data_IF_703293054835
#
_entry.id   IF_703293054835
#
_cell.length_a   1.000
_cell.length_b   1.000
_cell.length_c   1.000
_cell.angle_alpha   90.00
_cell.angle_beta   90.00
_cell.angle_gamma   90.00
#
_symmetry.space_group_name_H-M   'P 1'
#
loop_
_entity.id
_entity.type
_entity.pdbx_description
1 polymer ?
#
# COMPACT_ATOMS: atom_id res chain seq x y z
N UNK A 1 9.98 -25.74 17.08
CA UNK A 1 10.05 -26.99 17.29
C UNK A 1 8.76 -27.70 17.05
N UNK A 2 8.62 -28.26 16.14
CA UNK A 2 6.95 -29.30 15.81
C UNK A 2 7.06 -29.06 14.05
N UNK A 3 7.57 -30.14 12.94
CA UNK A 3 7.12 -30.78 12.11
C UNK A 3 6.21 -31.67 11.55
N UNK A 4 5.11 -31.07 11.19
CA UNK A 4 3.82 -31.97 11.04
C UNK A 4 4.10 -33.13 9.56
N UNK A 5 4.38 -34.32 9.41
CA UNK A 5 4.89 -35.13 8.91
C UNK A 5 3.34 -35.37 8.32
N UNK A 6 3.31 -35.43 6.93
CA UNK A 6 1.46 -35.85 6.31
C UNK A 6 2.45 -37.03 5.07
N UNK A 7 2.36 -38.05 5.39
CA UNK A 7 3.26 -39.37 4.62
C UNK A 7 1.82 -40.08 4.68
N UNK A 8 1.03 -40.97 3.81
CA UNK A 8 -0.01 -41.89 3.53
C UNK A 8 -0.71 -41.70 1.70
N UNK A 9 -0.61 -42.58 0.84
CA UNK A 9 -0.37 -43.70 1.34
C UNK A 9 -0.92 -44.10 -0.44
N UNK A 10 0.42 -44.80 -0.96
CA UNK A 10 0.09 -45.38 -2.60
C UNK A 10 0.18 -46.93 -2.48
N UNK A 11 -1.01 -47.69 -2.80
CA UNK A 11 -1.18 -48.69 -3.20
C UNK A 11 -1.66 -49.15 -4.52
N UNK A 12 -0.77 -49.90 -4.68
CA UNK A 12 -0.63 -50.27 -6.33
C UNK A 12 -1.45 -51.18 -6.55
N UNK A 13 -2.69 -51.21 -7.63
CA UNK A 13 -2.97 -52.27 -8.58
C UNK A 13 -2.66 -52.69 -10.12
N UNK A 14 -2.36 -53.72 -10.24
CA UNK A 14 -1.68 -54.01 -11.44
C UNK A 14 -2.68 -54.74 -12.54
N UNK A 15 -2.11 -54.47 -14.12
CA UNK A 15 -2.14 -55.17 -15.07
C UNK A 15 -3.67 -55.45 -15.28
N UNK A 16 -3.98 -55.53 -16.61
CA UNK A 16 -3.33 -56.10 -17.90
C UNK A 16 -4.01 -56.04 -19.20
N UNK A 17 -4.07 -55.30 -20.00
CA UNK A 17 -5.30 -55.46 -22.02
C UNK A 17 -4.59 -55.29 -23.13
N UNK A 18 -3.50 -55.86 -23.30
CA UNK A 18 -2.82 -55.91 -24.64
C UNK A 18 -3.79 -56.57 -25.49
N UNK A 19 -4.78 -55.95 -26.50
CA UNK A 19 -4.31 -55.81 -28.13
C UNK A 19 -5.64 -54.73 -28.82
N UNK A 20 -4.60 -54.38 -29.76
CA UNK A 20 -6.02 -54.53 -30.95
C UNK A 20 -6.60 -53.10 -31.18
N UNK A 21 -5.83 -51.82 -31.72
CA UNK A 21 -6.34 -51.25 -32.68
C UNK A 21 -5.56 -50.36 -33.15
N UNK A 22 -4.13 -50.14 -33.63
CA UNK A 22 -3.56 -49.17 -34.32
C UNK A 22 -4.82 -49.10 -35.49
N UNK A 23 -5.19 -47.54 -35.74
CA UNK A 23 -5.59 -46.71 -36.33
C UNK A 23 -6.47 -46.06 -36.40
N UNK A 24 -6.33 -44.21 -36.57
CA UNK A 24 -6.69 -43.25 -36.63
C UNK A 24 -6.98 -42.63 -35.06
N UNK A 25 -5.36 -42.80 -34.73
CA UNK A 25 -5.35 -41.38 -33.75
C UNK A 25 -4.48 -40.52 -34.04
N UNK A 26 -3.85 -40.69 -35.30
CA UNK A 26 -2.31 -39.56 -35.53
C UNK A 26 -2.84 -38.87 -36.89
N UNK A 27 -3.91 -38.35 -37.21
CA UNK A 27 -4.51 -37.08 -38.20
C UNK A 27 -5.15 -36.63 -38.29
N UNK A 28 -5.73 -36.16 -36.81
CA UNK A 28 -6.22 -35.23 -36.98
C UNK A 28 -5.02 -34.03 -36.46
N UNK A 29 -4.28 -33.98 -37.85
CA UNK A 29 -3.80 -32.56 -38.40
C UNK A 29 -4.89 -31.58 -38.30
N UNK A 30 -4.32 -30.45 -37.49
CA UNK A 30 -5.54 -29.45 -37.76
C UNK A 30 -5.59 -28.66 -39.57
N UNK A 31 -5.87 -30.07 -39.91
CA UNK A 31 -6.70 -29.04 -41.27
C UNK A 31 -7.39 -28.53 -41.47
N UNK A 32 -7.95 -27.84 -40.76
CA UNK A 32 -9.48 -27.08 -41.15
C UNK A 32 -8.86 -25.39 -40.18
N UNK A 33 -7.26 -25.20 -39.94
CA UNK A 33 -6.70 -23.95 -40.15
C UNK A 33 -5.88 -23.27 -41.30
N UNK A 34 -6.13 -24.02 -42.61
CA UNK A 34 -5.31 -23.82 -43.57
C UNK A 34 -6.66 -23.06 -45.01
N UNK A 35 -7.31 -22.46 -43.86
CA UNK A 35 -8.14 -21.52 -44.62
C UNK A 35 -7.71 -19.75 -44.98
N UNK A 36 -7.40 -19.49 -46.11
CA UNK A 36 -6.37 -18.59 -46.29
C UNK A 36 -7.13 -17.30 -45.56
N UNK A 37 -8.32 -17.47 -45.39
CA UNK A 37 -9.13 -15.80 -45.15
C UNK A 37 -8.80 -15.98 -43.24
N UNK A 38 -9.04 -17.14 -43.06
CA UNK A 38 -8.91 -16.94 -41.52
C UNK A 38 -7.34 -16.89 -40.87
N UNK A 39 -6.32 -17.36 -41.64
CA UNK A 39 -5.09 -16.88 -41.52
C UNK A 39 -4.85 -15.73 -41.96
N UNK A 40 -5.44 -14.68 -42.31
CA UNK A 40 -5.28 -13.31 -42.78
C UNK A 40 -5.94 -12.54 -41.51
N UNK A 41 -7.49 -13.23 -41.13
CA UNK A 41 -8.13 -12.39 -39.97
C UNK A 41 -7.47 -12.44 -38.93
N UNK A 42 -6.39 -13.68 -38.48
CA UNK A 42 -5.95 -13.64 -37.33
C UNK A 42 -4.12 -12.75 -37.54
N UNK A 43 -3.95 -12.93 -38.88
CA UNK A 43 -2.40 -11.82 -38.77
C UNK A 43 -3.19 -10.60 -38.99
N UNK A 44 -4.21 -9.82 -39.22
CA UNK A 44 -4.96 -8.68 -39.11
C UNK A 44 -5.17 -8.21 -38.17
N UNK A 45 -5.94 -9.19 -37.33
CA UNK A 45 -6.03 -9.26 -36.01
C UNK A 45 -5.21 -8.93 -35.10
N UNK A 46 -4.13 -9.84 -35.08
CA UNK A 46 -2.72 -9.86 -34.25
C UNK A 46 -1.87 -8.40 -34.71
N UNK A 47 -1.83 -8.24 -35.91
CA UNK A 47 -1.82 -6.64 -35.99
C UNK A 47 -2.35 -5.32 -35.27
N UNK A 48 -3.64 -5.77 -35.52
CA UNK A 48 -4.43 -4.55 -34.77
C UNK A 48 -4.48 -4.31 -33.13
N UNK A 49 -4.41 -5.89 -32.30
CA UNK A 49 -3.75 -5.82 -31.20
C UNK A 49 -2.24 -5.73 -30.90
N UNK A 50 -1.14 -5.55 -32.05
CA UNK A 50 -0.37 -5.27 -31.52
C UNK A 50 -0.24 -3.49 -31.19
N UNK A 51 -0.88 -3.02 -32.24
CA UNK A 51 -0.80 -1.48 -32.41
C UNK A 51 -1.83 -0.91 -30.98
N UNK A 52 -2.68 -2.12 -30.68
CA UNK A 52 -3.66 -1.73 -29.06
C UNK A 52 -2.37 -1.46 -28.35
N UNK A 53 -2.00 -2.57 -27.84
CA UNK A 53 -0.59 -2.21 -26.73
C UNK A 53 0.32 -1.21 -27.32
N UNK A 54 1.00 -1.12 -28.29
CA UNK A 54 1.90 0.01 -28.68
C UNK A 54 1.47 1.19 -27.95
N UNK A 55 0.07 1.62 -28.97
CA UNK A 55 -0.87 2.97 -28.19
C UNK A 55 -1.11 3.11 -27.19
N UNK A 56 -1.34 2.18 -26.33
CA UNK A 56 -2.11 1.90 -25.12
C UNK A 56 -0.97 2.02 -24.19
N UNK A 57 0.37 1.71 -24.35
CA UNK A 57 1.27 1.34 -23.31
C UNK A 57 2.22 3.06 -23.81
N UNK A 58 1.92 3.40 -24.76
CA UNK A 58 2.72 4.82 -24.71
C UNK A 58 2.53 5.87 -24.33
N UNK A 59 1.40 6.26 -23.96
CA UNK A 59 1.16 7.68 -23.10
C UNK A 59 1.84 7.15 -21.56
N UNK A 60 1.54 6.21 -21.02
CA UNK A 60 1.74 5.56 -19.78
C UNK A 60 3.57 5.36 -19.60
N UNK A 61 4.17 4.90 -20.90
CA UNK A 61 5.72 4.63 -20.79
C UNK A 61 6.34 6.25 -20.18
N UNK A 62 5.22 7.33 -21.23
CA UNK A 62 5.70 8.67 -21.55
C UNK A 62 5.42 9.55 -19.90
N UNK A 63 4.09 8.93 -19.45
CA UNK A 63 4.02 9.49 -18.21
C UNK A 63 4.91 9.05 -17.23
N UNK A 64 5.69 7.96 -16.87
CA UNK A 64 6.63 7.69 -15.61
C UNK A 64 7.93 8.66 -16.24
N UNK A 65 7.94 8.54 -17.48
CA UNK A 65 9.26 9.52 -18.15
C UNK A 65 9.24 10.95 -17.61
N UNK A 66 7.96 11.83 -16.83
CA UNK A 66 8.13 12.78 -16.20
C UNK A 66 7.93 14.08 -17.54
N UNK A 67 7.90 15.27 -16.84
CA UNK A 67 8.38 16.59 -17.46
C UNK A 67 7.41 16.65 -18.69
N UNK A 68 8.13 16.87 -19.62
CA UNK A 68 7.36 17.98 -21.11
C UNK A 68 6.84 16.06 -22.11
N UNK A 69 7.26 15.27 -21.44
CA UNK A 69 7.09 13.60 -21.97
C UNK A 69 5.49 13.28 -21.58
N UNK A 70 5.59 13.35 -20.74
CA UNK A 70 3.97 13.09 -20.11
C UNK A 70 3.11 14.33 -20.57
N UNK A 71 3.41 15.25 -21.09
CA UNK A 71 2.80 16.38 -21.74
C UNK A 71 2.00 15.55 -23.22
N UNK A 72 3.72 15.10 -23.78
CA UNK A 72 3.01 14.54 -25.13
C UNK A 72 2.27 13.34 -25.02
N UNK A 73 2.57 12.58 -24.22
CA UNK A 73 2.01 11.56 -23.99
C UNK A 73 0.16 11.46 -23.36
N UNK A 74 -0.15 12.75 -23.01
CA UNK A 74 -1.46 13.13 -22.97
C UNK A 74 -2.37 13.63 -24.16
N UNK A 75 -1.61 14.01 -25.42
CA UNK A 75 -2.38 14.34 -26.72
C UNK A 75 -2.22 12.97 -27.71
N UNK A 76 -1.93 11.75 -27.11
CA UNK A 76 -1.86 10.66 -27.98
C UNK A 76 -3.37 9.50 -27.34
N UNK A 77 -3.99 9.41 -28.16
CA UNK A 77 -5.29 9.08 -27.52
C UNK A 77 -4.74 7.32 -27.61
N UNK A 78 -5.21 6.96 -25.91
CA UNK A 78 -5.07 5.63 -25.86
C UNK A 78 -6.19 4.60 -25.51
N UNK A 79 -6.22 3.93 -26.39
CA UNK A 79 -7.28 2.72 -26.53
C UNK A 79 -7.09 2.04 -25.51
N UNK A 80 -6.38 1.99 -24.41
CA UNK A 80 -6.12 1.02 -23.15
C UNK A 80 -6.84 2.51 -22.43
N UNK A 81 -7.76 1.54 -21.75
CA UNK A 81 -8.56 2.97 -20.07
C UNK A 81 -7.74 3.13 -19.00
N UNK A 82 -8.22 4.03 -18.28
CA UNK A 82 -7.33 4.68 -17.40
C UNK A 82 -7.14 3.02 -16.13
N UNK A 83 -8.50 2.41 -16.33
CA UNK A 83 -8.37 1.10 -15.56
C UNK A 83 -6.96 0.15 -15.44
N UNK A 84 -6.78 0.26 -16.61
CA UNK A 84 -5.66 -1.07 -17.33
C UNK A 84 -3.79 -0.77 -16.19
N UNK A 85 -4.08 0.90 -16.30
CA UNK A 85 -2.57 0.91 -15.51
C UNK A 85 -2.51 1.07 -14.26
N UNK A 86 -4.17 1.51 -13.37
CA UNK A 86 -4.17 1.98 -12.49
C UNK A 86 -4.63 0.51 -11.38
N UNK A 87 -4.81 -0.48 -11.74
CA UNK A 87 -4.95 -2.19 -11.19
C UNK A 87 -3.79 -2.41 -10.84
N UNK A 88 -3.74 -3.60 -9.90
CA UNK A 88 -2.56 -4.51 -9.51
C UNK A 88 -2.11 -5.28 -10.66
N UNK A 89 -0.61 -5.59 -10.87
CA UNK A 89 -0.08 -6.03 -11.98
C UNK A 89 -0.79 -7.34 -12.62
N UNK A 90 -1.44 -8.19 -11.79
CA UNK A 90 -2.19 -9.19 -12.12
C UNK A 90 -3.34 -9.14 -13.05
N UNK A 91 -4.20 -8.22 -12.55
CA UNK A 91 -5.24 -7.70 -12.86
C UNK A 91 -5.45 -6.81 -14.57
N UNK A 92 -4.33 -6.24 -14.51
CA UNK A 92 -3.68 -5.35 -15.57
C UNK A 92 -3.77 -6.12 -16.97
N UNK A 93 -2.56 -7.25 -16.47
CA UNK A 93 -2.21 -8.33 -17.35
C UNK A 93 -3.75 -9.09 -17.87
N UNK A 94 -4.27 -9.25 -17.09
CA UNK A 94 -5.11 -10.10 -17.61
C UNK A 94 -6.55 -9.70 -18.22
N UNK A 95 -6.36 -8.39 -18.09
CA UNK A 95 -7.22 -7.50 -19.05
C UNK A 95 -6.76 -7.11 -20.66
N UNK A 96 -5.63 -6.98 -20.04
CA UNK A 96 -4.38 -6.45 -21.33
C UNK A 96 -4.70 -8.08 -22.73
N UNK A 97 -4.77 -9.19 -22.07
CA UNK A 97 -5.03 -10.52 -22.27
C UNK A 97 -6.43 -10.80 -23.08
N UNK A 98 -7.15 -10.54 -22.34
CA UNK A 98 -8.94 -10.54 -23.10
C UNK A 98 -8.98 -9.20 -23.94
N UNK A 99 -8.69 -8.51 -23.83
CA UNK A 99 -8.57 -7.12 -25.08
C UNK A 99 -7.67 -7.77 -26.12
N UNK A 100 -6.61 -8.50 -25.97
CA UNK A 100 -5.85 -8.75 -27.20
C UNK A 100 -6.87 -10.02 -27.98
N UNK A 101 -7.39 -10.94 -27.08
CA UNK A 101 -8.17 -11.90 -27.42
C UNK A 101 -9.07 -11.40 -28.28
N UNK A 102 -10.41 -10.44 -27.75
CA UNK A 102 -11.22 -9.79 -28.21
C UNK A 102 -11.25 -8.95 -29.39
N UNK A 103 -9.65 -8.50 -29.79
CA UNK A 103 -9.36 -7.28 -30.82
C UNK A 103 -9.29 -8.49 -32.13
N UNK A 104 -8.51 -9.56 -31.83
CA UNK A 104 -8.27 -10.43 -32.79
C UNK A 104 -9.21 -11.76 -33.52
N UNK A 105 -9.94 -12.38 -32.34
CA UNK A 105 -11.12 -12.71 -32.48
C UNK A 105 -12.11 -12.64 -33.22
N UNK A 106 -12.67 -10.78 -32.45
CA UNK A 106 -13.47 -9.85 -33.33
C UNK A 106 -13.07 -9.88 -34.79
N UNK A 107 -11.86 -8.95 -35.18
CA UNK A 107 -11.75 -8.94 -36.44
C UNK A 107 -11.55 -9.72 -37.00
N UNK A 108 -11.07 -11.29 -37.29
CA UNK A 108 -11.23 -12.20 -37.23
C UNK A 108 -12.74 -12.79 -37.68
N UNK A 109 -13.15 -12.72 -36.75
CA UNK A 109 -14.71 -13.12 -37.21
C UNK A 109 -15.27 -12.26 -38.12
N UNK A 110 -15.19 -11.12 -37.96
CA UNK A 110 -15.83 -10.09 -38.91
C UNK A 110 -15.47 -10.09 -40.27
N UNK A 111 -14.16 -10.15 -40.81
CA UNK A 111 -13.34 -10.79 -41.69
C UNK A 111 -14.25 -11.73 -42.08
N UNK A 112 -14.18 -12.84 -41.64
CA UNK A 112 -14.43 -14.55 -42.02
C UNK A 112 -15.86 -14.69 -42.43
N UNK A 113 -16.86 -13.26 -42.21
CA UNK A 113 -18.53 -13.32 -42.71
C UNK A 113 -18.28 -12.22 -44.04
N UNK A 114 -17.02 -12.00 -44.52
CA UNK A 114 -17.30 -11.32 -46.20
C UNK A 114 -16.98 -12.24 -46.64
N UNK A 115 -17.73 -12.00 -48.16
CA UNK A 115 -17.67 -12.83 -48.79
C UNK A 115 -16.14 -12.88 -49.58
N UNK A 116 -16.21 -11.37 -50.05
CA UNK A 116 -15.03 -10.74 -50.77
C UNK A 116 -14.68 -9.73 -50.12
N UNK A 117 -13.33 -9.68 -48.97
CA UNK A 117 -12.54 -9.12 -48.26
C UNK A 117 -12.01 -7.52 -48.99
N UNK A 118 -12.68 -6.65 -48.85
CA UNK A 118 -12.10 -5.72 -49.70
C UNK A 118 -11.49 -4.70 -48.65
N UNK A 119 -10.24 -3.84 -49.02
CA UNK A 119 -9.62 -3.25 -47.88
C UNK A 119 -10.94 -2.15 -47.13
N UNK A 120 -11.93 -1.33 -47.29
CA UNK A 120 -12.85 -0.84 -47.04
C UNK A 120 -13.64 -1.25 -46.15
N UNK A 121 -13.77 -3.45 -46.64
CA UNK A 121 -14.46 -3.95 -45.78
C UNK A 121 -13.58 -4.25 -44.53
N UNK A 122 -12.40 -4.21 -44.47
CA UNK A 122 -11.48 -4.91 -43.51
C UNK A 122 -11.29 -3.92 -42.45
N UNK A 123 -11.63 -2.63 -42.69
CA UNK A 123 -11.03 -1.42 -42.16
C UNK A 123 -12.38 -0.98 -41.35
N UNK A 124 -13.68 -1.26 -41.70
CA UNK A 124 -14.63 -1.18 -40.93
C UNK A 124 -15.22 -2.16 -39.95
N UNK A 125 -14.16 -3.39 -40.40
CA UNK A 125 -14.49 -4.56 -39.41
C UNK A 125 -13.50 -3.83 -38.30
N UNK A 126 -12.16 -3.40 -38.29
CA UNK A 126 -11.43 -3.05 -37.40
C UNK A 126 -12.33 -1.88 -36.42
N UNK A 127 -12.80 -0.45 -37.30
CA UNK A 127 -13.44 0.15 -36.35
C UNK A 127 -14.44 -0.44 -35.64
N UNK A 128 -15.45 -1.30 -36.60
CA UNK A 128 -16.30 -2.42 -35.66
C UNK A 128 -15.81 -2.62 -33.89
N UNK A 129 -14.59 -3.67 -34.34
CA UNK A 129 -14.18 -4.21 -33.38
C UNK A 129 -13.85 -3.16 -32.47
N UNK A 130 -12.96 -1.91 -32.21
CA UNK A 130 -12.50 -1.30 -31.92
C UNK A 130 -14.08 -0.47 -31.08
N UNK A 131 -14.77 -0.30 -31.48
CA UNK A 131 -16.17 0.17 -31.45
C UNK A 131 -17.28 -0.47 -30.31
N UNK A 132 -17.26 -1.71 -30.44
CA UNK A 132 -17.90 -3.01 -29.41
C UNK A 132 -16.65 -3.35 -28.15
N UNK A 133 -15.55 -2.89 -28.29
CA UNK A 133 -14.76 -3.03 -27.37
C UNK A 133 -14.98 -2.19 -26.61
N UNK A 134 -15.10 -0.68 -26.97
CA UNK A 134 -15.40 0.07 -26.48
C UNK A 134 -16.56 0.27 -25.69
N UNK A 135 -17.75 0.31 -26.16
CA UNK A 135 -18.93 0.01 -26.02
C UNK A 135 -19.32 -0.97 -24.73
N UNK A 136 -18.86 -2.49 -24.88
CA UNK A 136 -18.68 -2.88 -23.88
C UNK A 136 -17.89 -2.34 -22.09
N UNK A 137 -16.75 -2.37 -22.52
CA UNK A 137 -16.15 -1.26 -21.24
C UNK A 137 -17.13 -0.52 -20.78
N UNK A 138 -17.72 0.68 -21.36
CA UNK A 138 -18.98 1.47 -21.39
C UNK A 138 -20.14 1.26 -20.32
N UNK A 139 -20.37 -0.25 -20.93
CA UNK A 139 -21.57 -0.74 -20.15
C UNK A 139 -20.95 -1.24 -19.10
N UNK A 140 -20.25 -1.57 -18.64
CA UNK A 140 -19.74 -2.22 -17.49
C UNK A 140 -19.33 -0.89 -16.62
N UNK A 141 -18.96 0.40 -16.95
CA UNK A 141 -18.58 1.47 -16.05
C UNK A 141 -20.25 2.15 -15.55
N UNK A 142 -21.21 1.71 -16.33
CA UNK A 142 -22.60 2.14 -16.39
C UNK A 142 -23.06 1.20 -15.58
N UNK A 143 -23.34 0.20 -15.57
CA UNK A 143 -23.39 -0.76 -14.44
C UNK A 143 -23.41 -0.10 -12.90
N UNK A 144 -21.21 -0.49 -13.06
CA UNK A 144 -20.98 -0.15 -11.57
C UNK A 144 -21.38 1.12 -11.13
N UNK A 145 -21.43 2.22 -11.78
CA UNK A 145 -21.68 3.61 -11.64
C UNK A 145 -23.38 3.84 -11.08
N UNK A 146 -24.14 3.27 -11.50
CA UNK A 146 -25.63 3.35 -11.37
C UNK A 146 -26.21 3.18 -10.38
N UNK A 147 -25.52 2.00 -9.13
CA UNK A 147 -25.82 2.33 -7.66
C UNK A 147 -25.44 3.17 -7.05
N UNK A 148 -24.13 3.51 -6.97
CA UNK A 148 -23.86 4.80 -6.37
C UNK A 148 -23.47 6.01 -6.51
N UNK A 149 -24.02 6.33 -8.10
CA UNK A 149 -24.62 7.70 -8.90
C UNK A 149 -25.73 7.95 -9.22
N UNK A 150 -26.53 6.91 -9.47
CA UNK A 150 -27.95 6.58 -10.24
C UNK A 150 -27.39 7.00 -11.85
N UNK A 151 -27.76 7.12 -13.15
CA UNK A 151 -28.57 7.52 -14.54
C UNK A 151 -27.97 8.22 -14.63
N UNK A 152 -27.50 9.44 -13.87
CA UNK A 152 -27.16 10.35 -14.51
C UNK A 152 -24.70 10.16 -14.52
N UNK A 153 -24.85 10.44 -13.31
CA UNK A 153 -23.43 9.67 -12.63
C UNK A 153 -22.98 8.54 -13.58
N UNK A 154 -24.09 7.75 -13.53
CA UNK A 154 -23.67 6.50 -15.09
C UNK A 154 -23.50 6.97 -16.33
N UNK A 155 -24.01 7.74 -16.91
CA UNK A 155 -24.12 7.92 -18.41
C UNK A 155 -22.71 9.20 -17.84
N UNK A 156 -22.03 9.55 -17.15
CA UNK A 156 -21.36 10.08 -17.24
C UNK A 156 -19.34 9.77 -17.11
N UNK A 157 -19.90 8.21 -16.30
CA UNK A 157 -18.72 7.17 -16.69
C UNK A 157 -18.31 6.87 -18.08
N UNK A 158 -19.49 6.66 -18.87
CA UNK A 158 -19.06 6.17 -20.54
C UNK A 158 -18.38 7.14 -21.22
N UNK A 159 -17.08 6.46 -21.53
CA UNK A 159 -16.57 7.63 -22.41
C UNK A 159 -14.97 6.37 -22.64
N UNK A 160 -15.22 5.02 -23.33
CA UNK A 160 -14.59 4.18 -23.71
C UNK A 160 -15.11 4.18 -24.88
N UNK A 161 -16.02 4.16 -25.89
CA UNK A 161 -16.67 3.75 -26.74
C UNK A 161 -16.03 4.47 -27.87
N UNK A 162 -15.77 6.07 -27.43
CA UNK A 162 -15.16 7.12 -28.24
C UNK A 162 -13.78 7.13 -28.57
N UNK A 163 -12.82 7.02 -27.91
CA UNK A 163 -11.68 6.81 -28.07
C UNK A 163 -10.99 5.24 -28.36
N UNK A 164 -11.41 4.41 -28.08
CA UNK A 164 -11.78 3.13 -29.03
C UNK A 164 -11.67 3.21 -30.52
N UNK A 165 -13.30 3.86 -30.65
CA UNK A 165 -13.96 3.79 -31.92
C UNK A 165 -12.61 4.89 -32.98
N UNK A 166 -12.73 6.16 -32.48
CA UNK A 166 -11.70 6.67 -33.02
C UNK A 166 -10.17 6.20 -33.04
N UNK A 167 -9.44 5.50 -32.22
CA UNK A 167 -7.89 4.87 -32.26
C UNK A 167 -8.51 3.58 -33.35
N UNK A 168 -9.11 2.92 -33.35
CA UNK A 168 -9.79 2.32 -35.02
C UNK A 168 -9.80 2.90 -36.05
N UNK A 169 -10.37 3.86 -36.07
CA UNK A 169 -10.64 4.79 -37.66
C UNK A 169 -9.05 5.40 -37.67
N UNK A 170 -8.47 6.11 -36.82
CA UNK A 170 -7.02 6.36 -37.64
C UNK A 170 -5.85 5.53 -37.89
N UNK A 171 -5.86 3.88 -36.80
CA UNK A 171 -4.84 2.83 -37.36
C UNK A 171 -5.35 1.74 -37.95
N UNK A 172 -6.37 1.53 -37.60
CA UNK A 172 -7.20 0.53 -38.53
C UNK A 172 -7.12 0.12 -39.68
N UNK A 173 -6.84 0.84 -40.79
CA UNK A 173 -6.12 1.24 -42.22
C UNK A 173 -5.24 -0.07 -41.96
N UNK A 174 -3.98 -0.01 -41.24
CA UNK A 174 -2.53 -0.53 -41.08
C UNK A 174 -3.08 -2.69 -40.86
N UNK A 175 -3.84 -2.58 -40.48
CA UNK A 175 -4.33 -4.38 -40.16
C UNK A 175 -5.40 -4.36 -41.45
N UNK A 176 -6.02 -3.77 -42.14
CA UNK A 176 -7.03 -3.80 -43.44
C UNK A 176 -6.21 -3.99 -44.20
N UNK A 177 -5.02 -3.34 -44.98
CA UNK A 177 -3.99 -3.36 -45.40
C UNK A 177 -3.29 -5.04 -45.73
N UNK A 178 -3.02 -5.53 -44.43
CA UNK A 178 -2.20 -6.41 -43.97
C UNK A 178 -3.39 -7.83 -44.88
N UNK A 179 -4.52 -7.74 -44.22
CA UNK A 179 -5.35 -8.72 -44.48
C UNK A 179 -5.46 -8.80 -45.52
N UNK A 180 -5.86 -7.73 -46.77
CA UNK A 180 -6.22 -7.93 -47.97
C UNK A 180 -5.09 -7.87 -49.27
N UNK A 181 -3.94 -7.71 -48.74
CA UNK A 181 -3.03 -7.90 -49.47
C UNK A 181 -2.11 -9.40 -49.62
N UNK A 182 -2.80 -10.32 -49.42
CA UNK A 182 -2.77 -11.89 -49.32
C UNK A 182 -3.72 -12.04 -50.02
N UNK A 183 -5.16 -11.50 -50.02
CA UNK A 183 -6.09 -12.17 -50.84
C UNK A 183 -5.98 -12.87 -52.33
N UNK A 184 -5.68 -14.32 -52.38
CA UNK A 184 -6.17 -15.13 -53.62
C UNK A 184 -7.42 -15.23 -53.98
N UNK A 185 -8.13 -15.05 -54.95
CA UNK A 185 -9.61 -15.01 -55.54
C UNK A 185 -10.03 -16.77 -55.77
N UNK A 186 -8.83 -17.65 -55.14
CA UNK A 186 -9.61 -18.72 -55.03
C UNK A 186 -9.45 -19.17 -53.65
N UNK A 187 -9.21 -18.68 -52.32
CA UNK A 187 -9.30 -18.85 -50.93
C UNK A 187 -10.75 -19.65 -51.35
N UNK A 188 -10.25 -20.75 -50.36
CA UNK A 188 -12.14 -21.37 -49.87
C UNK A 188 -12.61 -21.06 -48.99
N UNK A 189 -13.66 -21.54 -48.81
CA UNK A 189 -15.06 -20.51 -47.84
C UNK A 189 -14.80 -21.15 -46.53
N UNK A 190 -14.38 -20.04 -45.94
CA UNK A 190 -14.34 -20.14 -44.35
C UNK A 190 -14.93 -21.58 -43.43
N UNK A 191 -14.85 -22.16 -43.38
CA UNK A 191 -16.07 -23.59 -42.54
C UNK A 191 -16.59 -22.71 -41.23
N UNK A 192 -17.88 -23.10 -41.00
CA UNK A 192 -18.94 -22.51 -39.99
C UNK A 192 -18.09 -23.03 -38.56
N UNK A 193 -17.65 -24.24 -38.50
CA UNK A 193 -17.12 -24.20 -37.01
C UNK A 193 -15.74 -23.29 -36.62
N UNK A 194 -15.32 -22.98 -37.54
CA UNK A 194 -14.35 -22.04 -36.92
C UNK A 194 -14.97 -20.67 -36.80
N UNK A 195 -15.51 -20.28 -37.36
CA UNK A 195 -16.39 -18.89 -37.31
C UNK A 195 -16.98 -19.01 -36.07
N UNK A 196 -17.94 -19.50 -35.77
CA UNK A 196 -18.84 -19.95 -34.35
C UNK A 196 -17.35 -19.99 -33.12
N UNK A 197 -16.30 -20.83 -33.32
CA UNK A 197 -15.04 -20.64 -32.07
C UNK A 197 -14.41 -19.07 -31.97
N UNK A 198 -14.13 -18.53 -33.35
CA UNK A 198 -13.96 -17.16 -32.63
C UNK A 198 -14.66 -16.12 -32.05
N UNK A 199 -15.93 -16.02 -33.07
CA UNK A 199 -17.35 -15.47 -32.08
C UNK A 199 -17.41 -15.94 -30.76
N UNK A 200 -17.68 -17.09 -30.33
CA UNK A 200 -17.78 -17.05 -29.15
C UNK A 200 -16.53 -16.76 -28.15
N UNK A 201 -15.14 -17.43 -28.59
CA UNK A 201 -13.81 -16.44 -27.99
C UNK A 201 -13.94 -14.96 -27.70
N UNK A 202 -14.44 -14.26 -28.92
CA UNK A 202 -14.72 -12.96 -28.79
C UNK A 202 -15.86 -12.24 -27.75
N UNK A 203 -16.53 -12.81 -28.39
CA UNK A 203 -18.12 -13.31 -27.18
C UNK A 203 -17.29 -13.00 -25.76
N UNK A 204 -17.09 -14.30 -25.17
CA UNK A 204 -16.39 -14.27 -23.76
C UNK A 204 -15.51 -13.30 -23.24
N UNK A 205 -14.33 -13.21 -24.73
CA UNK A 205 -13.14 -12.22 -23.66
C UNK A 205 -14.23 -10.86 -23.62
N UNK A 206 -15.13 -10.26 -24.60
CA UNK A 206 -15.53 -9.10 -24.13
C UNK A 206 -16.53 -9.30 -22.72
N UNK A 207 -16.94 -10.13 -22.46
CA UNK A 207 -17.84 -10.47 -21.08
C UNK A 207 -17.23 -10.66 -20.06
N UNK A 208 -16.16 -10.93 -20.18
CA UNK A 208 -14.96 -10.78 -18.73
C UNK A 208 -14.16 -10.17 -18.82
N UNK A 209 -14.45 -9.05 -19.89
CA UNK A 209 -13.59 -7.73 -19.53
C UNK A 209 -13.65 -6.79 -18.65
N UNK A 210 -15.06 -6.42 -18.15
CA UNK A 210 -15.50 -5.21 -17.47
C UNK A 210 -15.53 -6.13 -15.59
N UNK A 211 -15.51 -7.36 -15.73
CA UNK A 211 -15.32 -7.94 -14.64
C UNK A 211 -14.15 -8.25 -14.35
N UNK A 212 -13.25 -8.55 -15.03
CA UNK A 212 -11.92 -8.40 -14.41
C UNK A 212 -11.34 -6.64 -13.95
N UNK A 213 -11.75 -5.70 -14.85
CA UNK A 213 -11.71 -4.56 -14.50
C UNK A 213 -12.05 -4.03 -13.34
N UNK A 214 -13.03 -4.72 -12.93
CA UNK A 214 -13.96 -4.28 -11.61
C UNK A 214 -13.21 -5.16 -10.69
N UNK A 215 -13.23 -5.88 -11.09
CA UNK A 215 -12.03 -6.69 -9.56
C UNK A 215 -10.81 -5.85 -9.31
N UNK A 216 -10.29 -5.72 -10.73
CA UNK A 216 -8.77 -4.98 -10.68
C UNK A 216 -9.06 -3.76 -9.85
N UNK A 217 -9.85 -3.31 -9.89
CA UNK A 217 -9.94 -1.85 -9.01
C UNK A 217 -10.88 -2.24 -7.74
N UNK A 218 -11.36 -2.89 -7.54
CA UNK A 218 -11.56 -3.44 -6.08
C UNK A 218 -10.49 -3.87 -5.28
N UNK A 219 -9.85 -5.06 -6.15
CA UNK A 219 -8.19 -5.03 -5.08
C UNK A 219 -7.33 -4.15 -4.83
N UNK A 220 -7.28 -3.31 -6.02
CA UNK A 220 -6.53 -2.20 -5.66
C UNK A 220 -6.90 -1.21 -4.35
N UNK A 221 -8.16 -0.80 -4.21
CA UNK A 221 -8.67 -0.52 -3.32
C UNK A 221 -8.69 -0.80 -2.30
N UNK A 222 -8.39 -2.10 -2.01
CA UNK A 222 -8.35 -2.79 -0.68
C UNK A 222 -7.12 -2.34 -0.76
N UNK A 223 -5.73 -2.75 -1.08
CA UNK A 223 -4.83 -2.37 -1.17
C UNK A 223 -4.45 -1.01 -0.36
N UNK A 224 -5.01 -0.19 -1.08
CA UNK A 224 -4.80 1.01 -0.24
C UNK A 224 -5.30 1.77 0.65
N UNK A 225 -6.40 0.94 1.03
CA UNK A 225 -7.08 0.85 2.30
C UNK A 225 -6.20 0.25 3.67
N UNK A 226 -5.81 -0.80 2.85
CA UNK A 226 -5.02 -1.42 4.04
C UNK A 226 -3.30 -0.57 4.37
N UNK A 227 -3.18 -0.26 3.01
CA UNK A 227 -1.87 0.72 3.34
C UNK A 227 -2.10 1.93 4.31
N UNK A 228 -3.24 2.42 3.98
CA UNK A 228 -3.58 3.59 4.92
C UNK A 228 -4.16 3.12 6.14
N UNK A 229 -4.87 2.39 6.46
CA UNK A 229 -4.85 1.86 7.66
C UNK A 229 -3.13 1.74 8.28
N UNK A 230 -2.56 1.13 7.89
CA UNK A 230 -0.89 0.44 8.33
C UNK A 230 -0.86 2.18 8.86
N UNK A 231 -0.29 3.43 7.94
CA UNK A 231 -0.71 4.70 7.98
C UNK A 231 -1.08 5.27 9.56
N UNK A 232 -2.31 5.36 9.18
CA UNK A 232 -2.97 5.64 10.36
C UNK A 232 -2.87 5.06 11.28
N UNK A 233 -2.40 3.89 11.62
CA UNK A 233 -1.87 3.08 13.20
C UNK A 233 -0.19 3.31 13.81
N UNK A 234 0.12 3.78 12.42
CA UNK A 234 1.44 4.40 12.68
C UNK A 234 1.51 5.92 13.37
N UNK A 235 0.74 6.74 12.94
CA UNK A 235 0.43 8.03 13.19
C UNK A 235 0.65 8.38 14.76
N UNK A 236 0.80 9.34 15.22
CA UNK A 236 1.07 9.62 16.50
C UNK A 236 -0.71 10.23 16.46
N UNK A 237 -1.23 9.80 18.04
CA UNK A 237 -2.77 10.25 18.25
C UNK A 237 -2.91 11.55 18.60
N UNK A 238 -1.94 12.47 18.99
CA UNK A 238 -1.58 13.98 19.11
C UNK A 238 -1.02 14.60 18.15
N UNK A 239 -0.72 14.23 16.80
CA UNK A 239 -0.45 14.59 16.07
C UNK A 239 1.19 14.72 15.75
N UNK A 240 2.09 14.14 16.33
CA UNK A 240 3.96 14.51 16.46
C UNK A 240 4.13 13.61 15.27
N UNK A 241 5.30 13.99 14.67
CA UNK A 241 6.17 13.29 13.51
C UNK A 241 6.33 12.15 13.35
N UNK A 242 5.99 11.30 12.23
CA UNK A 242 6.00 10.36 12.38
C UNK A 242 7.09 9.47 12.68
N UNK A 243 7.27 8.21 13.69
CA UNK A 243 8.45 7.75 14.12
C UNK A 243 9.35 7.44 12.53
N UNK A 244 10.48 7.92 12.16
CA UNK A 244 11.36 7.40 11.04
C UNK A 244 12.88 6.68 11.46
N UNK A 245 12.55 5.00 11.66
CA UNK A 245 14.15 4.28 12.15
C UNK A 245 14.78 4.29 11.76
N UNK A 246 15.36 5.68 10.64
CA UNK A 246 16.57 5.98 9.41
C UNK A 246 16.91 7.06 10.66
N UNK A 247 16.02 7.96 10.99
CA UNK A 247 16.05 9.09 11.32
C UNK A 247 17.89 9.21 12.36
N UNK A 248 18.59 10.11 11.75
CA UNK A 248 19.68 9.99 12.92
C UNK A 248 19.66 10.79 14.07
N UNK A 249 20.24 10.08 15.06
CA UNK A 249 19.70 10.78 16.74
C UNK A 249 21.55 10.41 17.40
N UNK A 250 21.48 11.20 18.74
CA UNK A 250 21.71 10.60 19.30
C UNK A 250 20.93 9.55 20.68
N UNK A 251 21.36 8.51 21.18
CA UNK A 251 20.59 8.13 21.66
C UNK A 251 20.61 8.04 23.14
N UNK A 252 19.55 8.02 24.16
CA UNK A 252 19.43 8.77 25.25
C UNK A 252 20.41 7.96 25.96
N UNK A 253 20.99 8.51 27.26
CA UNK A 253 21.86 8.14 28.16
C UNK A 253 21.25 7.42 29.22
N UNK A 254 21.78 6.34 29.37
CA UNK A 254 21.15 5.36 30.65
C UNK A 254 21.53 5.55 31.98
N UNK A 255 22.89 6.76 31.99
CA UNK A 255 23.69 7.21 33.44
C UNK A 255 23.82 8.41 32.65
N UNK A 256 23.91 9.48 33.69
CA UNK A 256 24.36 10.83 33.67
C UNK A 256 25.17 10.55 34.55
N UNK A 257 26.82 11.23 34.57
CA UNK A 257 27.36 11.35 35.52
C UNK A 257 27.31 12.35 36.89
N UNK A 258 27.44 11.66 37.60
CA UNK A 258 27.32 12.31 39.49
C UNK A 258 28.17 12.97 39.34
N UNK A 259 27.66 14.86 39.85
CA UNK A 259 29.07 15.77 40.09
C UNK A 259 29.63 15.24 41.63
N UNK A 260 28.35 15.10 42.58
CA UNK A 260 28.56 14.39 43.50
C UNK A 260 28.65 13.51 44.22
N UNK A 261 29.66 12.77 45.47
CA UNK A 261 29.28 11.58 45.99
C UNK A 261 28.44 11.13 45.95
N UNK A 262 27.96 9.83 46.10
CA UNK A 262 26.48 9.17 46.36
C UNK A 262 26.36 9.32 48.17
N UNK A 263 25.14 9.56 48.64
CA UNK A 263 25.14 9.81 50.10
C UNK A 263 25.41 8.36 50.54
N UNK A 264 25.73 8.00 52.18
CA UNK A 264 25.90 7.00 52.73
C UNK A 264 24.69 6.23 52.69
N UNK A 265 24.67 4.96 51.92
CA UNK A 265 23.46 4.03 52.12
C UNK A 265 22.45 4.63 50.72
N UNK A 266 22.83 5.43 50.32
CA UNK A 266 21.61 5.93 48.79
C UNK A 266 20.96 5.03 48.43
N UNK A 267 19.51 5.46 48.06
CA UNK A 267 19.04 4.30 47.31
C UNK A 267 19.77 4.32 45.66
N UNK A 268 19.26 3.06 45.34
CA UNK A 268 19.90 2.78 44.06
C UNK A 268 18.47 1.88 43.31
N UNK A 269 18.88 1.16 42.09
CA UNK A 269 17.65 0.27 41.65
C UNK A 269 17.85 -1.03 41.95
N UNK A 270 18.56 -1.39 42.85
CA UNK A 270 18.56 -2.42 43.06
C UNK A 270 17.76 -2.70 44.99
N UNK A 271 17.23 -1.56 45.55
CA UNK A 271 17.01 -1.26 46.77
C UNK A 271 15.37 -0.17 46.56
N UNK A 272 15.76 0.20 45.59
CA UNK A 272 14.20 1.27 45.22
C UNK A 272 13.57 1.33 44.02
N UNK A 273 12.73 1.75 43.74
CA UNK A 273 12.02 1.81 42.11
C UNK A 273 11.35 3.28 42.12
N UNK A 274 10.93 3.56 41.22
CA UNK A 274 10.41 4.68 40.81
C UNK A 274 8.80 4.31 40.10
N UNK A 275 7.56 5.35 40.40
CA UNK A 275 7.11 5.44 39.96
C UNK A 275 6.14 6.58 38.81
N UNK A 276 6.01 6.46 37.97
CA UNK A 276 5.36 7.61 37.40
C UNK A 276 4.20 7.55 36.45
N UNK A 277 3.38 8.29 37.07
CA UNK A 277 1.94 8.48 36.83
C UNK A 277 1.40 9.05 35.53
N UNK A 278 0.77 9.19 35.29
CA UNK A 278 0.14 9.92 33.93
C UNK A 278 0.19 11.45 34.59
N UNK A 279 0.34 12.59 34.05
CA UNK A 279 0.61 13.85 34.18
C UNK A 279 -1.02 14.77 34.56
N UNK A 280 -1.09 15.34 35.13
CA UNK A 280 -2.34 16.25 35.94
C UNK A 280 -2.32 17.41 34.35
N UNK A 281 -3.12 18.15 33.65
CA UNK A 281 -3.17 19.24 33.44
C UNK A 281 -3.67 20.10 33.99
N UNK A 282 -3.17 21.37 33.99
CA UNK A 282 -3.64 22.82 34.46
C UNK A 282 -3.21 23.93 33.82
N UNK A 283 -4.47 24.86 33.17
CA UNK A 283 -4.72 26.05 32.43
C UNK A 283 -3.36 26.31 31.78
N UNK A 284 -2.96 25.20 30.28
CA UNK A 284 -1.86 24.97 29.46
C UNK A 284 -0.33 24.52 30.17
N UNK A 285 -0.31 23.97 30.97
CA UNK A 285 0.24 23.85 31.86
C UNK A 285 -0.07 21.81 32.08
N UNK A 286 1.46 21.59 32.50
CA UNK A 286 1.35 20.22 32.57
C UNK A 286 2.33 19.76 33.99
N UNK A 287 1.75 19.04 35.24
CA UNK A 287 2.49 18.41 35.81
C UNK A 287 2.37 16.94 36.48
N UNK A 288 3.51 16.65 36.24
CA UNK A 288 3.92 14.31 36.60
C UNK A 288 4.36 14.74 37.87
N UNK A 289 4.00 13.78 38.81
CA UNK A 289 3.97 13.60 39.99
C UNK A 289 4.55 12.26 40.04
N UNK A 290 6.18 12.35 40.47
CA UNK A 290 7.29 11.12 40.23
C UNK A 290 7.34 10.61 41.95
N UNK A 291 7.46 9.54 41.98
CA UNK A 291 7.49 8.69 43.53
C UNK A 291 8.78 7.50 43.36
N UNK A 292 9.62 7.65 44.35
CA UNK A 292 10.72 7.20 44.64
C UNK A 292 10.52 6.10 45.89
N UNK A 293 10.18 5.00 45.41
CA UNK A 293 9.69 3.91 46.62
C UNK A 293 10.72 2.94 47.38
N UNK A 294 10.68 2.77 48.79
CA UNK A 294 12.11 1.95 49.05
C UNK A 294 11.69 0.74 49.16
N UNK A 295 12.30 -0.16 48.33
CA UNK A 295 11.46 -1.56 48.39
C UNK A 295 12.48 -2.62 49.19
N UNK A 296 13.30 -2.25 49.40
CA UNK A 296 14.04 -2.88 50.10
C UNK A 296 13.34 -2.84 51.63
N UNK A 297 13.81 -3.70 52.61
CA UNK A 297 13.74 -4.55 54.17
C UNK A 297 14.93 -3.26 54.91
N UNK A 298 15.92 -2.69 53.95
CA UNK A 298 16.58 -1.55 55.08
C UNK A 298 16.40 -0.40 54.80
N UNK A 299 16.68 0.65 55.82
CA UNK A 299 16.54 2.13 55.34
C UNK A 299 17.77 2.40 54.20
N UNK A 300 17.31 3.32 52.80
CA UNK A 300 18.16 4.29 52.11
C UNK A 300 17.75 5.37 52.16
N UNK A 301 18.95 6.06 51.47
CA UNK A 301 18.40 8.25 51.33
C UNK A 301 18.77 8.12 49.94
N UNK A 302 18.18 9.13 50.09
CA UNK A 302 18.05 10.10 48.83
C UNK A 302 17.97 11.67 49.24
N UNK A 303 18.76 12.09 48.37
CA UNK A 303 19.24 13.73 48.22
C UNK A 303 19.02 13.89 46.55
N UNK A 304 18.46 15.34 46.96
CA UNK A 304 18.76 16.47 45.69
C UNK A 304 17.29 16.18 44.94
N UNK A 305 17.92 16.18 43.16
CA UNK A 305 17.09 16.42 42.07
C UNK A 305 17.02 14.93 41.75
N UNK A 306 15.78 14.21 41.10
CA UNK A 306 15.16 13.60 40.67
C UNK A 306 16.69 13.47 38.77
N UNK A 307 17.12 12.35 38.03
CA UNK A 307 17.87 12.72 37.04
C UNK A 307 16.50 12.53 35.92
N UNK A 308 16.66 13.18 35.14
CA UNK A 308 15.71 13.28 33.96
C UNK A 308 16.05 13.20 32.75
N UNK A 309 15.60 12.40 31.95
CA UNK A 309 16.16 12.87 30.29
C UNK A 309 14.92 12.97 29.32
N UNK A 310 14.49 12.76 28.17
CA UNK A 310 13.19 12.29 27.16
C UNK A 310 13.67 12.00 25.84
N UNK A 311 13.32 10.87 25.73
CA UNK A 311 13.11 10.10 24.32
C UNK A 311 12.24 10.49 23.35
N UNK A 312 12.65 11.26 21.88
CA UNK A 312 11.51 11.41 20.99
C UNK A 312 11.22 9.76 20.72
N UNK A 313 9.71 9.77 19.39
CA UNK A 313 9.57 8.63 19.11
C UNK A 313 10.30 7.80 18.41
N UNK A 314 11.50 7.62 18.06
CA UNK A 314 12.75 7.60 17.18
C UNK A 314 13.78 6.58 18.63
N UNK A 315 13.24 6.83 19.94
CA UNK A 315 14.34 6.40 20.98
C UNK A 315 15.55 7.27 21.00
N UNK A 316 15.59 8.50 20.51
CA UNK A 316 16.67 9.26 20.25
C UNK A 316 16.38 10.32 21.72
N UNK A 317 17.55 10.96 21.99
CA UNK A 317 17.69 12.13 23.15
C UNK A 317 16.88 13.31 22.68
N UNK A 318 15.93 13.87 22.93
CA UNK A 318 15.03 14.90 22.73
C UNK A 318 15.47 16.21 23.63
N UNK A 319 16.03 17.18 22.66
CA UNK A 319 16.51 18.72 23.08
C UNK A 319 15.56 18.69 24.15
N UNK A 320 15.57 18.90 25.37
CA UNK A 320 14.90 19.42 26.73
C UNK A 320 15.66 20.09 27.38
N UNK A 321 15.42 21.33 28.04
CA UNK A 321 16.38 22.16 28.91
C UNK A 321 15.49 21.60 30.02
N UNK A 322 16.42 20.82 31.35
CA UNK A 322 15.76 20.42 32.27
C UNK A 322 16.16 22.02 33.63
N UNK A 323 15.50 22.48 34.34
CA UNK A 323 15.58 23.63 35.46
C UNK A 323 15.24 22.99 36.59
N UNK A 324 15.91 23.08 37.90
CA UNK A 324 15.63 23.06 38.86
C UNK A 324 14.93 24.19 39.89
N UNK A 325 13.76 23.97 40.54
CA UNK A 325 12.58 24.81 40.97
C UNK A 325 11.16 24.35 40.87
N UNK A 326 10.40 25.29 41.53
CA UNK A 326 8.86 25.44 41.72
C UNK A 326 8.09 25.41 40.33
N UNK A 327 7.50 24.19 39.67
CA UNK A 327 6.59 24.35 38.36
C UNK A 327 5.35 24.46 38.98
N UNK A 328 4.81 25.47 38.40
CA UNK A 328 3.35 25.85 38.02
C UNK A 328 2.30 25.72 39.37
N UNK A 329 2.81 26.13 40.49
CA UNK A 329 2.28 26.55 41.60
C UNK A 329 2.30 24.65 42.85
N UNK A 330 3.23 24.13 42.34
CA UNK A 330 4.12 23.26 43.58
C UNK A 330 5.29 24.03 43.77
N UNK A 331 5.54 23.74 44.89
CA UNK A 331 6.46 24.56 45.85
C UNK A 331 8.07 23.21 45.83
N UNK A 332 9.08 23.91 44.79
CA UNK A 332 10.42 22.97 45.48
C UNK A 332 10.72 23.40 46.78
N UNK A 333 11.03 22.27 47.59
CA UNK A 333 11.63 22.77 49.00
C UNK A 333 12.68 22.54 48.79
N UNK A 334 13.67 22.62 47.45
CA UNK A 334 14.98 22.27 47.56
C UNK A 334 15.72 21.04 48.30
N UNK A 335 16.94 21.13 47.81
CA UNK A 335 17.92 19.60 48.17
C UNK A 335 17.79 19.76 49.81
N UNK A 336 17.59 18.50 50.02
CA UNK A 336 17.51 17.78 51.05
C UNK A 336 18.22 16.10 51.46
N UNK A 337 18.40 15.79 52.41
CA UNK A 337 18.94 14.54 52.64
C UNK A 337 17.01 13.93 53.13
N UNK A 338 17.18 12.81 52.59
CA UNK A 338 15.87 11.85 53.33
C UNK A 338 16.09 10.65 53.56
N UNK A 339 15.94 10.03 54.78
CA UNK A 339 16.10 8.88 55.22
C UNK A 339 14.64 8.22 54.75
N UNK A 340 14.05 6.84 53.49
CA UNK A 340 13.41 6.36 53.55
C UNK A 340 13.45 5.01 54.28
N UNK A 341 12.52 4.76 55.22
CA UNK A 341 12.50 3.45 56.16
C UNK A 341 11.80 2.68 54.76
N UNK A 342 12.03 1.06 55.25
CA UNK A 342 11.36 0.39 54.49
C UNK A 342 9.79 0.10 53.89
N UNK A 343 9.84 0.48 52.90
CA UNK A 343 8.42 0.40 51.96
C UNK A 343 7.78 2.23 52.27
N UNK A 344 8.72 2.68 52.23
CA UNK A 344 8.56 4.44 53.02
C UNK A 344 8.48 5.06 51.06
N UNK A 345 8.09 6.16 50.89
CA UNK A 345 8.51 6.83 49.66
C UNK A 345 8.81 8.66 49.90
N UNK A 346 9.51 9.37 48.94
CA UNK A 346 10.04 10.43 48.81
C UNK A 346 9.27 10.44 46.97
N UNK A 347 8.59 11.77 46.95
CA UNK A 347 8.13 12.73 45.86
C UNK A 347 8.63 13.34 45.54
N UNK A 348 8.95 13.15 43.94
CA UNK A 348 9.25 15.20 43.13
C UNK A 348 8.41 15.08 42.23
N UNK A 349 8.51 16.33 41.61
CA UNK A 349 7.09 16.93 40.93
C UNK A 349 7.98 17.37 39.67
N UNK A 350 7.50 17.00 37.80
CA UNK A 350 7.97 17.28 36.89
C UNK A 350 7.07 18.33 36.60
N UNK A 351 7.10 19.50 35.64
CA UNK A 351 6.57 20.18 35.34
C UNK A 351 7.19 20.95 34.01
N UNK A 352 6.01 21.26 33.54
CA UNK A 352 6.17 22.02 31.80
C UNK A 352 4.69 22.85 31.20
N UNK A 353 5.32 23.71 30.22
CA UNK A 353 4.17 24.22 29.58
C UNK A 353 3.49 23.38 28.42
N UNK A 354 2.65 22.91 28.06
CA UNK A 354 2.25 22.17 26.49
C UNK A 354 2.15 22.83 25.29
N UNK A 355 3.72 22.51 25.05
CA UNK A 355 3.62 22.89 23.24
C UNK A 355 3.20 21.88 22.52
N UNK A 356 2.79 22.61 21.11
CA UNK A 356 2.27 21.94 20.15
C UNK A 356 3.03 20.64 19.36
N UNK A 357 2.30 19.50 19.27
CA UNK A 357 3.67 18.73 18.95
C UNK A 357 3.46 18.43 17.05
N UNK A 358 2.26 19.02 16.47
CA UNK A 358 1.95 18.88 15.24
C UNK A 358 2.98 19.22 14.16
N UNK A 359 3.38 17.69 13.68
CA UNK A 359 4.52 17.66 13.05
C UNK A 359 5.83 17.68 13.47
N UNK A 360 6.27 17.91 14.57
CA UNK A 360 7.68 18.16 15.21
C UNK A 360 7.79 16.67 16.08
N UNK A 361 8.89 16.72 16.47
CA UNK A 361 9.60 15.62 17.33
C UNK A 361 9.15 15.63 19.00
N UNK A 362 8.47 14.39 19.26
CA UNK A 362 7.49 14.91 20.79
C UNK A 362 8.50 14.01 21.51
N UNK A 363 8.53 13.88 23.12
CA UNK A 363 8.82 13.25 24.22
C UNK A 363 7.95 12.20 24.07
N UNK A 364 8.50 11.08 23.91
CA UNK A 364 7.49 9.61 23.89
C UNK A 364 8.10 8.69 25.44
N UNK A 365 9.21 8.72 25.09
CA UNK A 365 9.85 7.97 26.63
C UNK A 365 10.26 9.17 27.51
N UNK A 366 9.91 8.81 29.08
CA UNK A 366 10.66 9.50 29.92
C UNK A 366 11.40 8.51 31.05
N UNK A 367 12.73 8.79 30.93
CA UNK A 367 14.00 8.48 31.09
C UNK A 367 14.26 8.79 32.64
N UNK A 368 14.31 8.56 34.19
CA UNK A 368 14.58 8.58 35.19
C UNK A 368 15.21 7.91 35.98
N UNK A 369 15.85 8.61 36.82
CA UNK A 369 16.47 7.84 37.95
C UNK A 369 16.87 8.55 39.25
N UNK A 370 16.43 8.33 40.35
CA UNK A 370 16.93 8.69 41.71
C UNK A 370 17.56 10.16 41.74
N UNK A 371 18.82 9.76 41.05
CA UNK A 371 19.94 10.64 41.44
C UNK A 371 20.82 10.79 40.00
N UNK A 372 21.66 11.97 39.38
CA UNK A 372 22.87 11.22 39.09
C UNK A 372 23.56 10.39 39.11
N UNK A 373 24.29 9.57 38.27
CA UNK A 373 24.93 8.41 38.73
C UNK A 373 24.33 6.94 38.53
N UNK A 374 23.16 6.89 39.26
CA UNK A 374 22.33 5.53 39.14
C UNK A 374 21.53 5.27 37.53
N UNK A 375 21.45 4.06 36.98
CA UNK A 375 20.81 3.89 35.88
C UNK A 375 19.27 4.57 35.76
N UNK A 376 18.98 4.85 34.64
CA UNK A 376 17.78 5.40 34.22
C UNK A 376 16.68 4.08 34.06
N UNK A 377 15.52 4.54 34.34
CA UNK A 377 14.54 3.55 34.21
C UNK A 377 13.78 4.47 32.96
N UNK A 378 13.01 3.32 32.21
CA UNK A 378 12.22 4.18 31.22
C UNK A 378 10.84 3.82 31.09
N UNK A 379 9.54 5.00 31.05
CA UNK A 379 8.38 4.97 30.62
C UNK A 379 7.98 5.24 29.58
N UNK A 380 6.67 4.65 28.40
CA UNK A 380 6.20 4.78 27.56
C UNK A 380 5.65 6.15 28.04
N UNK A 381 5.64 7.09 27.35
CA UNK A 381 5.09 8.45 27.33
C UNK A 381 4.16 9.44 26.21
N UNK A 382 2.96 9.93 26.34
CA UNK A 382 2.21 10.83 25.38
C UNK A 382 2.66 12.67 25.93
N UNK A 383 3.81 13.13 25.68
CA UNK A 383 4.40 14.61 26.46
C UNK A 383 4.28 14.92 25.30
N UNK A 384 3.84 16.46 25.10
CA UNK A 384 3.46 18.02 24.66
C UNK A 384 5.15 18.39 24.86
N UNK A 385 5.77 17.93 24.90
CA UNK A 385 7.08 18.34 24.87
C UNK A 385 8.10 17.97 23.35
N UNK A 386 8.59 18.82 23.05
CA UNK A 386 9.39 19.36 22.04
C UNK A 386 10.97 19.59 21.70
N UNK A 387 11.34 19.89 20.91
CA UNK A 387 12.63 20.25 20.54
C UNK A 387 12.71 21.66 21.08
N UNK A 388 13.55 22.06 21.94
CA UNK A 388 13.77 23.59 22.73
C UNK A 388 12.83 23.81 23.98
N UNK A 389 11.57 22.93 24.42
CA UNK A 389 11.12 22.84 25.90
C UNK A 389 11.96 23.08 26.65
N UNK A 390 11.34 23.84 27.92
CA UNK A 390 12.09 23.79 29.23
C UNK A 390 10.94 22.87 30.51
N UNK A 391 11.89 22.05 31.05
CA UNK A 391 10.61 21.06 32.39
C UNK A 391 11.51 21.68 33.57
N UNK A 392 10.75 22.36 34.47
CA UNK A 392 11.36 22.44 35.76
C UNK A 392 11.10 20.96 36.76
N UNK A 393 11.85 20.59 37.74
CA UNK A 393 11.66 19.56 38.29
C UNK A 393 12.49 19.94 39.27
N UNK A 394 10.90 19.90 40.83
CA UNK A 394 11.90 19.65 42.01
C UNK A 394 12.27 18.60 42.70
N UNK A 395 13.46 19.10 44.25
CA UNK A 395 13.34 18.11 44.64
C UNK A 395 13.04 16.95 45.59
N UNK A 396 13.44 15.89 45.45
CA UNK A 396 12.62 15.44 46.46
C UNK A 396 12.11 15.05 47.77
N UNK A 397 11.09 14.80 48.19
CA UNK A 397 10.69 15.30 49.67
C UNK A 397 9.73 14.68 50.16
N UNK A 398 9.28 14.39 51.61
CA UNK A 398 8.31 13.56 51.92
C UNK A 398 6.77 14.09 51.33
N UNK A 399 5.94 12.95 50.74
CA UNK A 399 4.63 13.08 50.88
C UNK A 399 3.72 13.75 51.18
N UNK A 400 2.67 14.62 51.26
CA UNK A 400 2.35 15.30 51.72
C UNK A 400 1.45 14.73 52.79
N UNK A 401 0.65 15.04 53.83
CA UNK A 401 0.25 13.57 54.78
C UNK A 401 -1.33 14.71 54.51
#
# INVERSE_FOLDING_TARGET
MEIADWSTDLSESPEQSKNGDGVVLERLRFRGLDGGVVRRGLIGGGGLAALWLAFGWTPYLLGLAGGRLAAIGRLIPSPAFGSVFGSTPGWAVLAQVLAIIATVAGFASLLGRMKHPSFAGAWLAAIMTGLALGAVLDIGSFVVWLDDFGIQGAAGAMNAAVPTTFWAVVVGWIPALVAVRGAQRTDPPVRTGVKLVLSTLALLALVALPIVDEMGHQALQEQLREEAAEEAAQADPEGAAYPDPNAPGEPVPTVIPAEEPAPPGACDPGNSTILAPQPDAFTGHRLQTIELLNTSAAPCTVEGYPDVAYGDQNSHLLDVTTEHGSPFGAQDPGPSLITLEPYESAVAMIGWSADSVHGQLAARELWLAARPGNERLTWPVSFDLIPGSTVHVTAWHEPAR
#
